data_IF_009544718330
#
_entry.id   IF_009544718330
#
_cell.length_a   1.000
_cell.length_b   1.000
_cell.length_c   1.000
_cell.angle_alpha   90.00
_cell.angle_beta   90.00
_cell.angle_gamma   90.00
#
_symmetry.space_group_name_H-M   'P 1'
#
loop_
_entity.id
_entity.type
_entity.pdbx_description
1 polymer ?
#
# COMPACT_ATOMS: atom_id res chain seq x y z
N UNK A 1 -40.01 23.61 -68.96
CA UNK A 1 -39.57 22.01 -69.06
C UNK A 1 -38.70 21.96 -69.44
N UNK A 2 -37.98 21.43 -68.22
CA UNK A 2 -38.72 20.07 -68.11
C UNK A 2 -38.92 19.35 -66.80
N UNK A 3 -39.81 18.55 -67.04
CA UNK A 3 -40.07 18.39 -65.18
C UNK A 3 -39.80 17.19 -64.89
N UNK A 4 -38.70 16.87 -64.09
CA UNK A 4 -38.22 15.58 -64.39
C UNK A 4 -39.05 14.32 -63.56
N UNK A 5 -39.11 13.32 -64.14
CA UNK A 5 -40.43 12.45 -63.82
C UNK A 5 -40.10 11.64 -62.04
N UNK A 6 -40.85 11.66 -61.51
CA UNK A 6 -41.04 11.37 -59.95
C UNK A 6 -40.28 10.11 -59.93
N UNK A 7 -40.38 9.28 -60.34
CA UNK A 7 -39.75 7.96 -60.25
C UNK A 7 -38.03 8.15 -60.10
N UNK A 8 -37.34 9.21 -61.24
CA UNK A 8 -35.81 9.27 -60.54
C UNK A 8 -35.98 9.97 -58.89
N UNK A 9 -36.82 10.43 -59.07
CA UNK A 9 -36.53 11.39 -57.74
C UNK A 9 -36.60 10.65 -56.18
N UNK A 10 -37.73 9.47 -56.13
CA UNK A 10 -37.36 8.26 -54.98
C UNK A 10 -36.26 7.26 -55.59
N UNK A 11 -35.99 6.99 -56.64
CA UNK A 11 -34.78 6.22 -56.82
C UNK A 11 -33.62 6.64 -56.17
N UNK A 12 -33.33 7.59 -56.19
CA UNK A 12 -31.73 8.78 -55.58
C UNK A 12 -32.46 9.12 -54.69
N UNK A 13 -33.47 9.08 -53.73
CA UNK A 13 -33.79 9.11 -52.10
C UNK A 13 -33.64 7.59 -51.42
N UNK A 14 -34.02 6.71 -51.98
CA UNK A 14 -33.42 5.46 -51.88
C UNK A 14 -32.05 5.05 -51.92
N UNK A 15 -31.53 5.57 -52.47
CA UNK A 15 -29.94 5.07 -52.72
C UNK A 15 -29.33 6.08 -51.74
N UNK A 16 -29.79 7.05 -51.08
CA UNK A 16 -29.40 7.75 -50.09
C UNK A 16 -28.94 7.27 -48.85
N UNK A 17 -30.46 6.64 -48.45
CA UNK A 17 -30.57 6.15 -47.40
C UNK A 17 -30.03 5.11 -47.33
N UNK A 18 -29.60 4.17 -47.56
CA UNK A 18 -28.84 2.86 -48.11
C UNK A 18 -27.29 3.23 -47.58
N UNK A 19 -26.75 4.03 -48.31
CA UNK A 19 -25.10 4.84 -47.88
C UNK A 19 -25.34 5.01 -46.68
N UNK A 20 -26.08 5.99 -46.36
CA UNK A 20 -26.23 6.41 -44.45
C UNK A 20 -26.14 5.19 -43.48
N UNK A 21 -27.23 3.89 -43.70
CA UNK A 21 -27.26 3.00 -42.69
C UNK A 21 -25.79 1.96 -42.96
N UNK A 22 -25.27 1.87 -44.21
CA UNK A 22 -24.02 1.10 -44.34
C UNK A 22 -22.49 1.96 -43.84
N UNK A 23 -22.35 2.84 -43.24
CA UNK A 23 -21.46 3.58 -42.80
C UNK A 23 -22.12 4.89 -41.72
N UNK A 24 -21.91 4.66 -40.26
CA UNK A 24 -22.40 5.76 -39.52
C UNK A 24 -21.40 6.23 -39.10
N UNK A 25 -20.29 6.69 -39.64
CA UNK A 25 -19.67 8.11 -39.01
C UNK A 25 -19.72 9.29 -39.88
N UNK A 26 -21.11 9.50 -40.81
CA UNK A 26 -21.49 10.56 -40.42
C UNK A 26 -22.13 11.20 -39.16
N UNK A 27 -21.07 11.76 -38.72
CA UNK A 27 -21.68 12.42 -37.34
C UNK A 27 -21.55 13.95 -37.61
N UNK A 28 -22.38 14.78 -37.81
CA UNK A 28 -22.27 16.27 -37.87
C UNK A 28 -21.06 16.97 -36.62
N UNK A 29 -19.99 17.21 -36.91
CA UNK A 29 -19.19 17.84 -35.58
C UNK A 29 -19.19 19.36 -36.73
N UNK A 30 -19.91 20.53 -35.63
CA UNK A 30 -19.47 21.60 -35.78
C UNK A 30 -18.57 21.99 -35.65
N UNK A 31 -17.48 23.15 -36.67
CA UNK A 31 -16.87 23.40 -37.01
C UNK A 31 -16.74 24.55 -36.65
N UNK A 32 -16.40 24.86 -35.03
CA UNK A 32 -15.64 26.25 -34.57
C UNK A 32 -14.37 25.84 -34.19
N UNK A 33 -13.69 26.50 -35.23
CA UNK A 33 -12.17 26.63 -35.47
C UNK A 33 -11.54 27.08 -34.46
N UNK A 34 -10.86 26.56 -33.53
CA UNK A 34 -10.25 26.97 -32.90
C UNK A 34 -8.35 26.83 -33.67
N UNK A 35 -8.03 28.19 -33.75
CA UNK A 35 -6.79 28.36 -34.25
C UNK A 35 -5.65 28.23 -33.90
N UNK A 36 -5.17 26.68 -34.00
CA UNK A 36 -3.93 26.47 -33.77
C UNK A 36 -2.46 26.93 -34.56
N UNK A 37 -2.51 28.13 -34.62
CA UNK A 37 -1.31 28.62 -35.03
C UNK A 37 -0.36 29.25 -34.36
N UNK A 38 -0.36 29.14 -32.85
CA UNK A 38 0.99 29.74 -32.23
C UNK A 38 1.11 29.35 -30.79
N UNK A 39 0.97 27.51 -30.63
CA UNK A 39 1.14 26.70 -29.78
C UNK A 39 2.73 26.12 -29.75
N UNK A 40 3.21 25.73 -31.48
CA UNK A 40 4.53 24.91 -31.55
C UNK A 40 5.83 25.43 -30.74
N UNK A 41 6.12 26.84 -30.64
CA UNK A 41 7.40 27.46 -30.02
C UNK A 41 7.39 27.18 -28.36
N UNK A 42 6.56 27.14 -27.80
CA UNK A 42 5.97 26.84 -26.69
C UNK A 42 6.83 25.62 -25.69
N UNK A 43 6.58 24.46 -26.56
CA UNK A 43 6.97 23.80 -26.10
C UNK A 43 8.67 22.95 -26.29
N UNK A 44 9.40 23.90 -27.29
CA UNK A 44 11.17 23.25 -27.34
C UNK A 44 11.75 23.99 -26.10
N UNK A 45 11.85 24.58 -25.15
CA UNK A 45 12.08 24.77 -23.86
C UNK A 45 12.06 24.32 -22.91
N UNK A 46 11.08 23.57 -22.25
CA UNK A 46 10.98 22.83 -21.37
C UNK A 46 10.85 21.29 -21.57
N UNK A 47 11.59 20.42 -22.19
CA UNK A 47 11.36 18.69 -22.51
C UNK A 47 12.17 18.22 -22.10
N UNK A 48 13.44 18.53 -21.72
CA UNK A 48 14.38 17.90 -21.29
C UNK A 48 15.20 18.52 -19.88
N UNK A 49 14.28 18.81 -19.07
CA UNK A 49 14.81 18.99 -17.20
C UNK A 49 13.97 17.90 -16.68
N UNK A 50 14.88 16.99 -16.45
CA UNK A 50 14.82 16.19 -15.64
C UNK A 50 15.33 16.87 -14.21
N UNK A 51 14.55 16.80 -13.01
CA UNK A 51 15.27 17.29 -11.25
C UNK A 51 16.35 16.53 -11.73
N UNK A 52 17.58 17.49 -10.77
CA UNK A 52 18.66 16.20 -10.29
C UNK A 52 17.90 15.64 -9.33
N UNK A 53 18.27 14.16 -9.51
CA UNK A 53 17.68 13.38 -8.68
C UNK A 53 17.73 13.67 -6.89
N UNK A 54 17.06 13.95 -6.28
CA UNK A 54 17.14 14.32 -4.37
C UNK A 54 17.93 13.65 -4.21
N UNK A 55 19.23 14.25 -2.97
CA UNK A 55 20.29 13.13 -2.55
C UNK A 55 19.65 12.17 -2.23
N UNK A 56 20.59 11.06 -1.54
CA UNK A 56 19.54 9.49 -1.30
C UNK A 56 18.95 9.74 -0.06
N UNK A 57 17.67 9.74 1.01
CA UNK A 57 17.40 9.91 1.96
C UNK A 57 18.17 9.39 3.01
N UNK A 58 19.07 10.19 4.01
CA UNK A 58 19.80 9.25 5.20
C UNK A 58 19.12 8.77 5.67
N UNK A 59 19.37 7.30 5.69
CA UNK A 59 18.34 6.20 6.48
C UNK A 59 18.63 6.52 7.81
N UNK A 60 17.48 6.71 8.49
CA UNK A 60 18.06 7.28 9.65
C UNK A 60 18.59 5.84 10.61
N UNK A 61 18.93 6.50 11.47
CA UNK A 61 20.14 5.43 12.16
C UNK A 61 19.43 4.36 13.03
N UNK A 62 19.58 3.01 13.02
CA UNK A 62 18.75 1.56 13.47
C UNK A 62 18.86 1.85 14.70
N UNK A 63 17.63 1.53 15.32
CA UNK A 63 17.72 2.12 16.69
C UNK A 63 18.82 0.52 17.25
N UNK A 64 18.38 0.96 18.89
CA UNK A 64 19.81 0.35 19.73
C UNK A 64 18.48 -1.33 19.85
N UNK A 65 19.29 -2.53 18.93
CA UNK A 65 19.06 -3.79 19.35
C UNK A 65 18.64 -3.96 21.39
N UNK A 66 17.72 -4.30 21.47
CA UNK A 66 17.22 -5.21 22.59
C UNK A 66 18.00 -6.13 22.93
N UNK A 67 18.58 -6.85 24.72
CA UNK A 67 19.11 -7.96 24.98
C UNK A 67 18.37 -9.26 25.18
N UNK A 68 18.71 -10.59 25.06
CA UNK A 68 17.98 -11.28 25.56
C UNK A 68 17.27 -11.17 27.15
N UNK A 69 18.89 -11.13 27.82
CA UNK A 69 18.57 -11.07 29.56
C UNK A 69 18.20 -10.15 30.02
N UNK A 70 18.80 -8.74 29.87
CA UNK A 70 18.24 -7.34 30.47
C UNK A 70 17.03 -6.89 30.33
N UNK A 71 16.52 -6.74 28.30
CA UNK A 71 15.25 -6.03 28.08
C UNK A 71 14.65 -7.08 28.16
N UNK A 72 14.53 -8.53 27.98
CA UNK A 72 13.81 -9.29 27.28
C UNK A 72 13.21 -10.51 28.91
N UNK A 73 13.91 -9.93 29.64
CA UNK A 73 14.80 -10.93 30.99
C UNK A 73 14.15 -12.54 30.70
N UNK A 74 14.89 -12.62 29.10
CA UNK A 74 14.76 -14.65 28.89
C UNK A 74 16.45 -14.93 29.48
N UNK A 75 16.33 -16.50 29.02
CA UNK A 75 17.70 -17.20 28.87
C UNK A 75 18.04 -17.15 27.95
N UNK A 76 19.95 -17.00 27.67
CA UNK A 76 20.65 -16.72 26.57
C UNK A 76 20.74 -15.63 25.66
N UNK A 77 21.12 -16.21 24.69
CA UNK A 77 21.45 -14.37 24.00
C UNK A 77 20.74 -14.59 22.67
N UNK A 78 20.68 -13.48 22.20
CA UNK A 78 19.88 -13.17 20.71
C UNK A 78 20.87 -14.15 19.43
N UNK A 79 22.22 -14.15 19.93
CA UNK A 79 23.14 -14.98 19.42
C UNK A 79 23.17 -16.52 18.55
N UNK A 80 22.59 -16.76 19.83
CA UNK A 80 22.50 -18.50 20.10
C UNK A 80 21.01 -18.71 20.10
N UNK A 81 20.36 -18.65 21.21
CA UNK A 81 19.19 -19.06 21.48
C UNK A 81 18.35 -17.87 22.91
N UNK A 82 17.59 -17.15 22.58
CA UNK A 82 17.00 -16.72 23.45
C UNK A 82 15.68 -17.34 23.90
N UNK A 83 15.46 -17.46 25.05
CA UNK A 83 14.33 -18.14 25.45
C UNK A 83 13.68 -17.27 26.52
N UNK A 84 11.94 -16.81 25.86
CA UNK A 84 11.17 -16.21 27.14
C UNK A 84 9.91 -16.93 27.57
N UNK A 85 10.59 -17.20 28.96
CA UNK A 85 9.32 -18.03 29.83
C UNK A 85 8.72 -16.97 30.40
N UNK A 86 8.69 -16.12 30.58
CA UNK A 86 7.46 -15.02 31.56
C UNK A 86 7.13 -13.86 30.41
N UNK A 87 5.65 -13.36 30.95
CA UNK A 87 5.30 -12.38 30.18
C UNK A 87 5.91 -11.11 30.24
N UNK A 88 6.29 -10.32 29.60
CA UNK A 88 6.71 -9.31 29.39
C UNK A 88 5.93 -7.73 28.69
N UNK A 89 5.86 -6.64 29.28
CA UNK A 89 4.98 -5.31 28.79
C UNK A 89 6.18 -4.44 28.38
N UNK A 90 6.20 -3.98 27.31
CA UNK A 90 7.40 -3.26 26.42
C UNK A 90 6.67 -1.85 26.99
N UNK A 91 7.60 -0.65 27.15
CA UNK A 91 6.77 0.66 27.08
C UNK A 91 7.44 1.34 26.00
N UNK A 92 8.22 1.05 25.05
CA UNK A 92 8.65 1.28 23.79
C UNK A 92 9.15 0.51 23.34
N UNK A 93 9.27 0.97 21.40
CA UNK A 93 9.66 0.05 20.81
C UNK A 93 10.62 -0.63 21.12
N UNK A 94 10.51 -1.97 20.11
CA UNK A 94 11.51 -2.98 20.26
C UNK A 94 11.45 -3.80 19.09
N UNK A 95 13.24 -3.36 18.97
CA UNK A 95 13.79 -4.13 18.10
C UNK A 95 14.79 -5.06 18.35
N UNK A 96 14.74 -6.04 17.72
CA UNK A 96 15.45 -7.33 18.01
C UNK A 96 16.07 -7.25 17.04
N UNK A 97 17.39 -7.81 17.54
CA UNK A 97 18.54 -8.11 16.36
C UNK A 97 19.40 -9.31 16.71
N UNK A 98 19.85 -9.89 16.04
CA UNK A 98 20.35 -11.49 16.57
C UNK A 98 21.11 -13.08 15.21
N UNK A 99 22.21 -13.31 15.25
CA UNK A 99 22.32 -14.25 14.79
C UNK A 99 21.46 -15.72 14.93
N UNK A 100 21.10 -15.61 16.11
CA UNK A 100 20.11 -16.60 16.41
C UNK A 100 18.82 -16.56 16.60
N UNK A 101 18.41 -17.13 17.09
CA UNK A 101 16.64 -17.88 17.20
C UNK A 101 16.05 -17.07 19.05
N UNK A 102 14.82 -16.56 18.32
CA UNK A 102 14.09 -16.43 19.55
C UNK A 102 12.87 -17.27 19.65
N UNK A 103 12.54 -18.25 21.23
CA UNK A 103 11.64 -18.83 21.25
C UNK A 103 11.31 -18.50 22.73
N UNK A 104 9.75 -18.24 22.33
CA UNK A 104 8.69 -17.60 23.48
C UNK A 104 8.25 -19.01 23.85
N UNK A 105 8.14 -19.44 25.35
CA UNK A 105 7.53 -20.16 25.64
C UNK A 105 5.88 -20.32 25.80
N UNK A 106 5.14 -21.51 25.60
CA UNK A 106 3.42 -22.16 25.67
C UNK A 106 3.14 -20.80 26.73
N UNK A 107 2.21 -20.14 26.70
CA UNK A 107 1.29 -19.07 27.12
C UNK A 107 2.05 -17.70 27.53
N UNK A 108 3.56 -17.12 27.04
CA UNK A 108 3.84 -16.24 26.91
C UNK A 108 3.22 -15.42 26.46
N UNK A 109 3.12 -13.54 27.18
CA UNK A 109 2.50 -12.41 26.37
C UNK A 109 3.63 -11.75 26.31
N UNK A 110 3.83 -11.31 25.12
CA UNK A 110 4.56 -10.14 24.79
C UNK A 110 3.53 -8.85 24.49
N UNK A 111 3.11 -7.84 25.48
CA UNK A 111 2.65 -6.58 25.26
C UNK A 111 2.98 -5.48 25.34
N UNK A 112 2.75 -4.54 24.15
CA UNK A 112 3.08 -3.55 23.94
C UNK A 112 1.65 -2.40 23.89
N UNK A 113 1.08 -2.22 25.20
CA UNK A 113 0.14 -1.77 24.73
C UNK A 113 -0.37 0.07 24.45
N UNK A 114 0.20 0.53 23.42
CA UNK A 114 0.41 1.86 23.72
C UNK A 114 0.45 2.30 21.75
N UNK A 115 -0.10 3.12 21.73
CA UNK A 115 -1.13 3.78 20.29
C UNK A 115 0.88 4.10 19.43
N UNK A 116 0.83 3.12 18.31
CA UNK A 116 2.24 3.25 17.46
C UNK A 116 3.36 2.24 17.80
N UNK A 117 3.29 1.71 19.04
CA UNK A 117 3.79 0.46 19.49
C UNK A 117 4.54 -0.42 18.31
N UNK A 118 5.90 -0.55 17.84
CA UNK A 118 6.48 -1.45 16.80
C UNK A 118 7.43 -2.53 17.39
N UNK A 119 7.15 -3.80 17.32
CA UNK A 119 8.03 -4.46 17.74
C UNK A 119 8.49 -5.02 16.41
N UNK A 120 10.33 -5.09 16.05
CA UNK A 120 10.90 -5.54 14.84
C UNK A 120 11.69 -6.40 15.27
N UNK A 121 11.64 -7.71 14.36
CA UNK A 121 12.13 -8.93 14.89
C UNK A 121 13.41 -9.04 13.65
N UNK A 122 14.70 -8.97 14.16
CA UNK A 122 15.57 -9.16 12.68
C UNK A 122 17.12 -10.51 13.15
N UNK A 123 16.40 -11.50 12.79
CA UNK A 123 17.10 -12.86 13.40
C UNK A 123 17.47 -13.36 11.76
N UNK A 124 18.46 -14.15 11.78
CA UNK A 124 19.18 -15.12 11.35
C UNK A 124 18.87 -16.61 11.48
N UNK A 125 18.41 -16.84 12.51
CA UNK A 125 17.67 -18.17 13.10
C UNK A 125 16.42 -18.37 13.15
N UNK A 126 15.66 -19.09 13.98
CA UNK A 126 13.95 -19.21 14.23
C UNK A 126 13.17 -18.17 14.79
N UNK A 127 11.94 -17.50 14.65
CA UNK A 127 11.67 -16.84 15.55
C UNK A 127 10.37 -18.00 15.89
N UNK A 128 10.19 -18.31 17.34
CA UNK A 128 9.23 -19.50 17.40
C UNK A 128 8.42 -18.42 17.99
N UNK A 129 6.83 -18.85 18.42
CA UNK A 129 5.67 -18.25 18.90
C UNK A 129 4.90 -19.81 19.62
N UNK A 130 5.14 -19.67 20.72
CA UNK A 130 5.00 -21.02 21.85
C UNK A 130 3.46 -21.26 21.69
N UNK A 131 3.07 -22.46 22.43
CA UNK A 131 1.22 -22.59 22.33
C UNK A 131 0.60 -21.90 22.92
N UNK A 132 -0.57 -21.15 22.77
CA UNK A 132 -1.17 -20.03 22.87
C UNK A 132 -0.59 -18.83 23.43
N UNK A 133 0.98 -18.95 23.13
CA UNK A 133 1.51 -17.41 23.16
C UNK A 133 0.59 -16.58 22.47
N UNK A 134 1.41 -15.43 22.66
CA UNK A 134 0.82 -14.41 22.12
C UNK A 134 1.59 -12.74 22.53
N UNK A 135 1.85 -12.23 21.22
CA UNK A 135 2.13 -10.58 20.74
C UNK A 135 1.15 -10.15 20.87
N UNK A 136 1.16 -8.76 21.36
CA UNK A 136 -0.05 -7.51 21.19
C UNK A 136 0.98 -6.53 21.12
N UNK A 137 0.94 -5.70 19.77
CA UNK A 137 1.74 -4.63 19.56
C UNK A 137 0.75 -3.44 18.90
N UNK A 138 1.13 -2.32 18.03
CA UNK A 138 0.51 -1.48 17.09
C UNK A 138 1.34 -1.70 15.85
N UNK A 139 2.08 -2.67 16.06
CA UNK A 139 3.37 -2.89 14.25
C UNK A 139 3.68 -4.04 15.20
N UNK A 140 3.61 -5.77 14.13
CA UNK A 140 4.98 -6.15 14.68
C UNK A 140 5.44 -6.46 13.05
N UNK A 141 6.53 -6.60 12.70
CA UNK A 141 7.68 -6.60 11.63
C UNK A 141 8.40 -8.02 12.15
N UNK A 142 8.39 -9.25 11.71
CA UNK A 142 9.53 -10.88 11.86
C UNK A 142 10.15 -10.82 10.22
N UNK A 143 11.54 -10.67 10.31
CA UNK A 143 12.40 -11.24 9.35
C UNK A 143 13.33 -12.19 10.31
N UNK A 144 12.90 -13.52 9.44
CA UNK A 144 13.90 -14.71 10.26
C UNK A 144 14.14 -15.70 9.08
N UNK A 145 15.13 -16.90 9.21
CA UNK A 145 14.82 -17.51 8.11
C UNK A 145 13.76 -18.69 8.38
N UNK A 146 13.23 -19.10 10.12
CA UNK A 146 12.01 -19.31 10.09
C UNK A 146 11.28 -19.16 11.18
N UNK A 147 9.69 -18.66 11.03
CA UNK A 147 8.85 -18.30 11.85
C UNK A 147 7.52 -19.46 11.93
N UNK A 148 8.00 -19.89 12.83
CA UNK A 148 7.01 -21.15 13.33
C UNK A 148 5.87 -20.29 14.70
N UNK A 149 4.41 -20.35 14.26
CA UNK A 149 3.52 -20.33 15.44
C UNK A 149 2.26 -21.40 15.65
N UNK A 150 2.92 -21.85 16.74
CA UNK A 150 2.73 -22.83 17.38
C UNK A 150 0.81 -22.48 17.29
N UNK A 151 0.11 -23.83 17.75
CA UNK A 151 -1.09 -24.22 18.09
C UNK A 151 -1.72 -22.89 19.06
N UNK A 152 -2.94 -22.32 18.58
CA UNK A 152 -3.25 -21.43 19.54
C UNK A 152 -2.55 -20.05 19.87
N UNK A 153 -1.25 -19.78 19.19
CA UNK A 153 -0.76 -18.54 19.23
C UNK A 153 -1.69 -17.54 18.44
N UNK A 154 -0.80 -16.54 19.30
CA UNK A 154 -1.76 -14.75 18.75
C UNK A 154 -0.88 -14.21 18.47
N UNK A 155 -0.85 -13.67 17.30
CA UNK A 155 -0.29 -11.89 16.92
C UNK A 155 -1.29 -11.15 16.35
N UNK A 156 -1.58 -10.42 17.55
CA UNK A 156 -2.56 -9.34 17.73
C UNK A 156 -2.16 -7.93 17.34
N UNK A 157 -2.35 -7.29 16.16
CA UNK A 157 -2.11 -6.07 15.88
C UNK A 157 -2.95 -5.20 15.76
N UNK A 158 -3.18 -4.20 16.68
CA UNK A 158 -4.18 -3.00 17.05
C UNK A 158 -3.32 -2.15 16.66
N UNK A 159 -3.13 -1.68 14.95
CA UNK A 159 -3.30 -0.21 14.08
C UNK A 159 -3.93 1.08 15.13
N UNK A 160 -3.17 1.52 16.49
CA UNK A 160 -3.51 2.23 17.28
C UNK A 160 -3.16 3.57 16.11
N UNK A 161 -4.02 3.47 15.14
CA UNK A 161 -3.31 4.63 13.94
C UNK A 161 -4.36 6.17 14.72
N UNK A 162 -5.15 5.77 15.30
CA UNK A 162 -6.31 7.00 15.93
C UNK A 162 -7.41 6.98 15.09
N UNK A 163 -8.18 7.53 14.95
CA UNK A 163 -9.61 8.16 14.22
C UNK A 163 -8.84 9.12 13.13
N UNK A 164 -9.15 8.49 11.70
CA UNK A 164 -8.76 9.50 10.96
C UNK A 164 -9.33 11.11 11.02
N UNK A 165 -8.08 12.11 10.87
CA UNK A 165 -8.84 13.17 10.77
C UNK A 165 -10.01 13.36 10.33
N UNK A 166 -10.52 14.21 10.94
CA UNK A 166 -12.01 14.68 10.30
C UNK A 166 -12.38 15.05 9.00
N UNK A 167 -10.99 15.23 8.03
CA UNK A 167 -10.90 15.69 6.79
C UNK A 167 -10.49 14.42 5.81
N UNK A 168 -10.37 13.36 6.18
CA UNK A 168 -9.77 12.12 5.40
C UNK A 168 -10.59 11.13 5.76
N UNK A 169 -12.05 11.23 6.99
CA UNK A 169 -13.11 10.32 6.70
C UNK A 169 -13.94 10.34 5.66
N UNK A 170 -13.04 9.38 4.91
CA UNK A 170 -14.21 9.41 3.15
C UNK A 170 -15.56 9.09 3.49
N UNK A 171 -16.77 9.82 3.80
CA UNK A 171 -17.65 9.18 3.19
C UNK A 171 -18.14 9.54 1.71
N UNK A 172 -17.77 8.54 0.94
CA UNK A 172 -18.35 8.84 -0.75
C UNK A 172 -19.48 9.51 -1.06
N UNK A 173 -19.33 10.48 -1.70
CA UNK A 173 -20.49 11.49 -2.40
C UNK A 173 -20.01 11.27 -3.65
N UNK A 174 -20.74 10.61 -4.22
CA UNK A 174 -20.78 9.86 -5.56
C UNK A 174 -19.86 8.61 -5.86
N UNK A 175 -19.78 8.72 -7.55
CA UNK A 175 -19.55 7.15 -8.14
C UNK A 175 -17.52 6.89 -8.14
N UNK A 176 -17.29 7.80 -7.15
CA UNK A 176 -15.24 8.14 -6.53
C UNK A 176 -15.52 7.67 -4.94
N UNK A 177 -14.98 6.47 -5.12
CA UNK A 177 -14.66 5.80 -3.48
C UNK A 177 -13.82 6.76 -2.79
N UNK A 178 -14.19 7.14 -1.51
CA UNK A 178 -13.30 7.80 -0.52
C UNK A 178 -12.80 6.28 0.16
N UNK A 179 -11.81 6.27 0.06
CA UNK A 179 -10.65 5.81 0.90
C UNK A 179 -9.93 5.93 1.93
N UNK A 180 -10.86 5.29 2.84
CA UNK A 180 -10.30 5.89 4.46
C UNK A 180 -9.99 4.30 5.48
N UNK A 181 -8.50 4.56 6.43
CA UNK A 181 -8.31 3.39 7.05
C UNK A 181 -9.43 3.31 8.16
#
# INVERSE_FOLDING_TARGET
>A
MMKAPRYVVNLFAVYMIIIFVLNPNLGFASDDGFSVVGFEDSYLFHGDYSPPAPPPPVLPPLPPSASCEVDLKGFGSLDSVCKLNSSLEIKNDLYIKGSGSLEIDPGVIISCPFAGCSITVNLSGEFQLGRNASVVAGAVWVEAQIARLLEGSIVNVSALGGAPPAQTSGTPVGLEGAGGD
#
